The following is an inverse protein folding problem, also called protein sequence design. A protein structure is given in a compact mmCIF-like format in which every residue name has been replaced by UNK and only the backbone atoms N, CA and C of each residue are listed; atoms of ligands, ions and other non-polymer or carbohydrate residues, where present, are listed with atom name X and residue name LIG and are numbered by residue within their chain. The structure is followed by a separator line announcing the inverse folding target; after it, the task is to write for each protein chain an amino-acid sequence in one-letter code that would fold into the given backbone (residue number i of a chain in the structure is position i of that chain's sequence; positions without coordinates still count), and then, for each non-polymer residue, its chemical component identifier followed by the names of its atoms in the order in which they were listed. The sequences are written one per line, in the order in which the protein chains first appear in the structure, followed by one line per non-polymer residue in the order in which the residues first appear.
data_IF_365241691228
#
_entry.id   IF_365241691228
#
_cell.length_a   1.000
_cell.length_b   1.000
_cell.length_c   1.000
_cell.angle_alpha   90.00
_cell.angle_beta   90.00
_cell.angle_gamma   90.00
#
_symmetry.space_group_name_H-M   'P 1'
#
loop_
_entity.id
_entity.type
_entity.pdbx_description
1 polymer ?
#
# COMPACT_ATOMS: atom_id res chain seq x y z
N UNK A 1 32.71 6.30 37.68
CA UNK A 1 33.72 7.14 36.94
C UNK A 1 34.92 6.70 35.84
N UNK A 2 35.31 5.53 36.49
CA UNK A 2 36.44 4.72 35.16
C UNK A 2 35.70 4.38 34.08
N UNK A 3 34.57 3.53 34.29
CA UNK A 3 34.09 3.09 33.48
C UNK A 3 33.18 4.03 32.24
N UNK A 4 32.50 5.20 33.09
CA UNK A 4 31.58 6.30 32.48
C UNK A 4 33.20 7.32 31.38
N UNK A 5 34.02 7.49 31.96
CA UNK A 5 35.17 8.14 30.90
C UNK A 5 35.30 7.11 29.48
N UNK A 6 35.60 5.78 29.77
CA UNK A 6 35.55 5.10 28.86
C UNK A 6 34.31 4.95 27.65
N UNK A 7 33.21 5.27 28.25
CA UNK A 7 31.79 4.97 27.22
C UNK A 7 31.87 6.73 26.58
N UNK A 8 32.27 7.72 27.57
CA UNK A 8 32.40 8.72 27.02
C UNK A 8 33.11 8.97 25.88
N UNK A 9 34.47 8.47 25.60
CA UNK A 9 35.39 8.59 24.67
C UNK A 9 35.09 7.68 23.78
N UNK A 10 34.43 6.72 23.91
CA UNK A 10 33.78 5.77 22.79
C UNK A 10 32.42 6.53 22.09
N UNK A 11 32.03 7.25 22.93
CA UNK A 11 31.05 8.04 21.92
C UNK A 11 31.66 9.05 21.08
N UNK A 12 32.46 9.93 21.83
CA UNK A 12 32.90 10.89 21.84
C UNK A 12 33.46 10.53 19.56
N UNK A 13 34.60 8.89 19.63
CA UNK A 13 34.84 8.96 18.52
C UNK A 13 33.61 8.32 17.56
N UNK A 14 32.31 7.74 18.26
CA UNK A 14 31.25 7.27 17.00
C UNK A 14 30.67 8.71 16.48
N UNK A 15 30.44 10.00 17.52
CA UNK A 15 30.04 11.06 16.76
C UNK A 15 30.87 11.71 16.46
N UNK A 16 32.36 11.75 16.09
CA UNK A 16 33.02 12.12 14.99
C UNK A 16 33.06 11.30 14.02
N UNK A 17 32.63 9.91 13.99
CA UNK A 17 32.48 9.15 12.68
C UNK A 17 31.32 9.82 11.79
N UNK A 18 30.39 9.95 12.35
CA UNK A 18 28.67 10.22 12.12
C UNK A 18 29.14 12.04 11.46
N UNK A 19 29.97 13.04 12.10
CA UNK A 19 29.88 14.16 11.71
C UNK A 19 30.45 14.38 10.73
N UNK A 20 31.60 13.31 10.24
CA UNK A 20 32.14 12.89 9.15
C UNK A 20 31.63 12.61 7.93
N UNK A 21 30.80 11.43 8.66
CA UNK A 21 29.97 11.02 7.35
C UNK A 21 29.01 12.38 6.84
N UNK A 22 28.48 12.97 7.49
CA UNK A 22 27.59 13.75 6.95
C UNK A 22 28.23 15.09 6.09
N UNK A 23 29.58 15.37 6.65
CA UNK A 23 30.28 16.25 5.30
C UNK A 23 31.18 15.65 4.34
N UNK A 24 30.89 14.45 4.50
CA UNK A 24 31.32 13.68 3.24
C UNK A 24 30.27 13.42 2.30
N UNK A 25 28.66 13.76 2.79
CA UNK A 25 27.08 13.61 1.98
C UNK A 25 27.08 15.26 1.25
N UNK A 26 27.17 15.46 2.07
CA UNK A 26 27.25 17.10 2.06
C UNK A 26 27.92 17.35 0.82
N UNK A 27 29.64 17.24 1.04
CA UNK A 27 30.18 17.55 -0.32
C UNK A 27 29.67 16.63 -1.64
N UNK A 28 29.25 14.92 -1.35
CA UNK A 28 29.40 14.20 -2.26
C UNK A 28 27.75 14.80 -3.05
N UNK A 29 26.87 15.49 -2.71
CA UNK A 29 25.15 16.08 -3.29
C UNK A 29 25.51 17.29 -3.15
N UNK A 30 26.70 18.44 -3.70
CA UNK A 30 26.89 19.47 -3.28
C UNK A 30 26.12 20.22 -4.38
N UNK A 31 26.32 19.34 -5.90
CA UNK A 31 25.51 19.89 -6.97
C UNK A 31 23.54 20.28 -6.70
N UNK A 32 23.25 18.85 -6.50
CA UNK A 32 22.15 18.40 -6.21
C UNK A 32 21.31 19.53 -4.96
N UNK A 33 22.13 20.32 -3.70
CA UNK A 33 21.98 20.85 -2.91
C UNK A 33 21.56 22.66 -3.58
N UNK A 34 22.66 22.76 -4.46
CA UNK A 34 22.72 24.01 -5.09
C UNK A 34 21.62 24.44 -6.65
N UNK A 35 21.22 23.18 -6.77
CA UNK A 35 19.99 23.02 -7.67
C UNK A 35 18.93 23.30 -7.16
N UNK A 36 18.43 22.61 -5.80
CA UNK A 36 17.36 23.06 -5.14
C UNK A 36 16.81 24.62 -4.94
N UNK A 37 15.93 24.85 -5.33
CA UNK A 37 15.37 25.94 -5.22
C UNK A 37 16.00 26.88 -3.92
N UNK A 38 16.06 28.00 -3.38
CA UNK A 38 16.71 28.68 -2.77
C UNK A 38 16.24 28.67 -1.24
N UNK A 39 14.67 29.08 -1.45
CA UNK A 39 14.01 28.97 -0.50
C UNK A 39 14.65 27.41 0.42
N UNK A 40 14.75 26.38 -0.15
CA UNK A 40 14.96 24.77 0.83
C UNK A 40 16.28 24.24 0.83
N UNK A 41 17.30 25.42 0.08
CA UNK A 41 19.04 24.93 0.31
C UNK A 41 18.87 24.30 1.84
N UNK A 42 18.35 24.79 2.90
CA UNK A 42 18.87 24.79 4.09
C UNK A 42 18.17 23.33 4.90
N UNK A 43 17.19 23.43 4.04
CA UNK A 43 16.19 21.88 4.52
C UNK A 43 16.91 20.65 3.62
N UNK A 44 17.30 21.10 2.16
CA UNK A 44 17.85 19.88 1.15
C UNK A 44 19.46 19.53 1.98
N UNK A 45 20.22 20.52 2.31
CA UNK A 45 21.19 20.16 2.82
C UNK A 45 20.84 19.33 4.62
N UNK A 46 20.51 19.45 5.18
CA UNK A 46 19.74 19.57 6.43
C UNK A 46 19.32 17.86 6.27
N UNK A 47 18.69 17.91 4.67
CA UNK A 47 17.62 16.32 4.74
C UNK A 47 19.24 15.42 4.36
N UNK A 48 20.65 15.36 3.64
CA UNK A 48 21.50 15.15 3.17
C UNK A 48 21.75 14.44 4.42
N UNK A 49 22.09 15.86 5.47
CA UNK A 49 22.69 15.16 6.63
C UNK A 49 21.49 14.05 7.65
N UNK A 50 20.52 14.41 7.24
CA UNK A 50 19.57 13.28 8.02
C UNK A 50 19.94 11.75 7.40
N UNK A 51 20.01 12.16 6.20
CA UNK A 51 20.00 10.59 5.37
C UNK A 51 21.49 9.96 5.70
N UNK A 52 22.26 10.71 6.16
CA UNK A 52 24.13 10.37 6.07
C UNK A 52 23.38 9.66 7.56
N UNK A 53 23.06 10.29 8.42
CA UNK A 53 22.95 10.13 9.91
C UNK A 53 21.95 8.73 9.75
N UNK A 54 21.10 8.44 8.80
CA UNK A 54 20.26 7.22 9.29
C UNK A 54 20.82 6.06 8.40
N UNK A 55 22.52 6.11 8.13
CA UNK A 55 22.99 5.39 7.76
C UNK A 55 23.94 4.23 8.87
N UNK A 56 23.79 4.81 10.20
CA UNK A 56 24.35 4.14 10.82
C UNK A 56 22.84 3.37 12.17
N UNK A 57 24.00 2.55 13.05
CA UNK A 57 22.96 1.99 13.64
C UNK A 57 22.75 2.93 14.86
N UNK A 58 21.94 3.54 15.40
CA UNK A 58 21.57 4.57 16.16
C UNK A 58 21.26 3.87 17.58
N UNK A 59 20.54 2.92 17.42
CA UNK A 59 20.05 2.18 18.98
C UNK A 59 21.12 2.11 19.99
N UNK A 60 22.25 1.68 19.66
CA UNK A 60 23.39 1.38 20.77
C UNK A 60 23.69 3.19 21.31
N UNK A 61 23.86 3.72 20.16
CA UNK A 61 24.39 4.87 20.54
C UNK A 61 23.24 5.21 21.71
N UNK A 62 21.77 5.66 21.24
CA UNK A 62 20.87 6.08 22.36
C UNK A 62 20.94 5.65 23.49
N UNK A 63 21.32 4.00 23.66
CA UNK A 63 21.34 3.03 24.71
C UNK A 63 22.44 3.96 25.70
N UNK A 64 23.22 4.23 25.46
CA UNK A 64 25.19 4.23 25.87
C UNK A 64 24.19 6.19 26.64
N UNK A 65 23.84 6.95 25.75
CA UNK A 65 23.23 8.12 25.84
C UNK A 65 22.30 8.24 26.70
N UNK A 66 21.47 7.01 27.23
CA UNK A 66 20.57 7.09 28.05
C UNK A 66 20.99 6.78 29.12
N UNK A 67 21.57 5.78 29.80
CA UNK A 67 22.50 5.26 30.53
C UNK A 67 23.26 6.49 31.09
N UNK A 68 23.97 7.08 30.33
CA UNK A 68 25.05 8.50 30.63
C UNK A 68 23.71 9.86 31.17
N UNK A 69 22.65 9.28 30.95
CA UNK A 69 21.85 10.51 31.46
C UNK A 69 22.11 11.64 30.41
N UNK A 70 22.51 11.49 29.54
CA UNK A 70 22.96 12.22 28.12
C UNK A 70 21.74 12.86 27.06
N UNK A 71 21.21 13.67 26.57
CA UNK A 71 20.07 14.38 25.46
C UNK A 71 20.43 13.15 24.38
N UNK A 72 19.51 12.35 24.30
CA UNK A 72 19.04 11.53 23.43
C UNK A 72 19.25 12.18 21.71
N UNK A 73 18.92 11.84 20.92
CA UNK A 73 18.80 11.92 19.37
C UNK A 73 17.72 12.00 18.96
N UNK A 74 16.42 11.77 19.22
CA UNK A 74 14.97 11.21 19.12
C UNK A 74 14.26 12.28 18.18
N UNK A 75 14.59 13.94 18.17
CA UNK A 75 14.02 14.75 17.81
C UNK A 75 15.35 15.36 16.97
N UNK A 76 16.13 15.02 16.18
CA UNK A 76 17.49 15.27 15.56
C UNK A 76 17.06 15.90 14.38
N UNK A 77 15.66 15.08 13.82
CA UNK A 77 15.86 15.45 12.10
C UNK A 77 15.62 16.74 11.42
N UNK A 78 15.34 17.61 12.43
CA UNK A 78 14.84 19.37 11.72
C UNK A 78 16.44 20.22 11.40
N UNK A 79 17.71 19.32 12.66
CA UNK A 79 18.53 20.01 12.26
C UNK A 79 19.96 19.23 13.09
N UNK A 80 20.03 18.53 12.31
CA UNK A 80 20.99 17.45 12.10
C UNK A 80 22.20 17.71 12.51
N UNK A 81 23.20 18.34 12.52
CA UNK A 81 24.59 18.35 12.26
C UNK A 81 24.58 19.96 13.89
N UNK A 82 23.10 20.34 14.01
CA UNK A 82 23.31 21.00 15.31
C UNK A 82 23.45 20.42 16.35
N UNK A 83 22.68 19.64 16.31
CA UNK A 83 21.92 18.59 17.92
C UNK A 83 23.54 17.35 17.69
N UNK A 84 24.04 17.18 17.04
CA UNK A 84 25.45 16.45 17.02
C UNK A 84 26.37 17.32 17.77
N UNK A 85 26.76 18.18 17.12
CA UNK A 85 27.72 18.77 17.68
C UNK A 85 27.73 19.56 18.72
N UNK A 86 26.00 19.60 19.37
CA UNK A 86 25.82 20.24 20.50
C UNK A 86 25.70 19.16 21.77
N UNK A 87 25.35 17.94 20.91
CA UNK A 87 25.75 16.45 22.29
C UNK A 87 27.18 16.09 22.30
N UNK A 88 28.18 16.85 21.55
CA UNK A 88 29.73 16.20 21.25
C UNK A 88 29.75 17.15 21.78
N UNK A 89 29.80 18.45 22.34
CA UNK A 89 30.46 19.65 22.99
C UNK A 89 29.99 19.09 24.37
N UNK A 90 28.89 18.14 24.71
CA UNK A 90 28.64 17.98 26.11
C UNK A 90 29.75 16.78 26.64
N UNK A 91 29.89 15.91 25.54
CA UNK A 91 30.67 14.72 25.89
C UNK A 91 32.05 15.49 26.00
N UNK A 92 32.39 16.32 25.11
CA UNK A 92 33.92 16.65 25.19
C UNK A 92 34.41 17.63 26.59
N UNK A 93 33.16 17.97 27.28
CA UNK A 93 33.28 18.81 28.28
C UNK A 93 33.43 17.62 29.54
N UNK A 94 32.36 17.08 30.01
CA UNK A 94 32.64 15.63 30.61
C UNK A 94 33.68 14.57 30.82
N UNK A 95 34.62 14.98 29.48
CA UNK A 95 35.51 14.28 29.19
C UNK A 95 37.06 15.86 29.72
N UNK A 96 36.48 16.69 30.57
CA UNK A 96 37.38 17.88 30.51
C UNK A 96 38.30 18.07 29.46
N UNK A 97 38.38 18.27 27.98
CA UNK A 97 38.51 18.31 26.83
C UNK A 97 38.14 19.77 26.44
N UNK A 98 38.88 20.27 25.63
CA UNK A 98 38.80 21.70 25.17
C UNK A 98 37.52 21.34 24.35
N UNK A 99 36.51 22.47 23.83
CA UNK A 99 35.54 22.23 23.11
C UNK A 99 36.00 22.81 21.97
N UNK A 100 36.13 21.57 20.71
CA UNK A 100 36.28 21.49 19.69
C UNK A 100 35.67 22.83 18.47
N UNK A 101 36.14 23.56 17.91
CA UNK A 101 35.62 24.91 17.60
C UNK A 101 34.90 24.18 16.38
N UNK A 102 33.68 23.84 16.41
CA UNK A 102 32.07 23.04 15.51
C UNK A 102 32.04 24.20 14.65
N UNK A 103 32.74 25.21 14.47
CA UNK A 103 32.37 26.36 13.31
C UNK A 103 30.83 26.96 13.21
N UNK A 104 30.33 27.37 12.44
CA UNK A 104 29.18 28.06 12.52
C UNK A 104 28.32 27.06 11.71
N UNK A 105 26.89 26.43 12.06
CA UNK A 105 26.55 26.04 11.82
C UNK A 105 24.97 26.37 11.38
N UNK A 106 24.33 25.68 9.81
CA UNK A 106 24.13 26.69 9.13
C UNK A 106 22.40 26.88 9.51
N UNK A 107 22.27 25.54 10.68
CA UNK A 107 20.70 25.37 11.07
C UNK A 107 20.89 25.30 12.39
N UNK A 108 20.40 26.00 12.96
CA UNK A 108 20.02 26.45 14.87
C UNK A 108 18.53 25.63 15.05
N UNK A 109 17.91 25.03 15.92
CA UNK A 109 17.28 24.34 16.40
C UNK A 109 16.12 25.67 16.34
N UNK A 110 15.94 26.81 16.84
CA UNK A 110 15.17 27.96 16.53
C UNK A 110 14.94 27.97 15.18
N UNK A 111 16.24 27.99 14.05
CA UNK A 111 15.69 27.95 12.59
C UNK A 111 14.85 27.25 11.67
N UNK A 112 15.47 26.27 12.41
CA UNK A 112 14.81 25.03 12.20
C UNK A 112 13.43 24.46 12.56
N UNK A 113 12.83 24.98 13.52
CA UNK A 113 11.67 25.66 14.23
C UNK A 113 10.79 26.02 13.02
N UNK A 114 11.37 27.66 12.81
CA UNK A 114 10.17 28.58 12.22
C UNK A 114 10.34 28.23 10.70
N UNK A 115 11.40 27.53 10.26
CA UNK A 115 11.32 27.17 8.76
C UNK A 115 10.28 25.85 9.11
N UNK A 116 10.05 24.79 9.66
CA UNK A 116 9.20 23.94 9.42
C UNK A 116 7.73 24.60 10.00
N UNK A 117 7.54 25.42 10.57
CA UNK A 117 6.34 25.86 10.92
C UNK A 117 5.92 27.14 9.54
N UNK A 118 6.45 27.65 8.95
CA UNK A 118 6.51 28.30 7.87
C UNK A 118 5.74 27.84 6.58
N UNK A 119 6.44 26.66 6.64
CA UNK A 119 6.40 25.76 5.70
C UNK A 119 5.28 24.45 5.73
N UNK A 120 4.88 24.02 6.63
CA UNK A 120 3.69 23.70 7.52
C UNK A 120 2.05 25.06 6.77
N UNK A 121 2.93 25.96 7.06
CA UNK A 121 1.22 26.89 6.78
C UNK A 121 1.47 27.31 5.40
N UNK A 122 2.48 27.41 4.50
CA UNK A 122 2.19 27.28 3.39
C UNK A 122 1.52 26.05 2.89
N UNK A 123 1.91 25.05 3.27
CA UNK A 123 1.32 23.94 2.24
C UNK A 123 -0.07 23.27 3.23
N UNK A 124 -0.13 23.37 4.23
CA UNK A 124 -1.27 23.05 4.93
C UNK A 124 -2.46 23.99 5.48
N UNK A 125 -2.34 25.43 5.44
CA UNK A 125 -2.89 26.88 5.84
C UNK A 125 -2.71 26.68 7.18
N UNK A 126 -3.46 27.99 7.47
CA UNK A 126 -3.47 27.95 9.09
C UNK A 126 -4.15 27.18 9.69
N UNK A 127 -3.33 26.86 11.66
CA UNK A 127 -4.82 26.53 12.38
C UNK A 127 -5.56 26.61 12.64
N UNK A 128 -6.83 26.04 12.80
CA UNK A 128 -8.35 26.16 13.64
C UNK A 128 -8.34 27.04 14.74
N UNK A 129 -8.66 27.91 14.95
CA UNK A 129 -8.75 28.91 16.79
C UNK A 129 -9.23 27.74 17.83
N UNK A 130 -9.93 26.77 17.55
CA UNK A 130 -9.98 25.82 18.59
C UNK A 130 -9.23 24.28 18.53
N UNK A 131 -7.95 23.88 17.83
CA UNK A 131 -7.59 23.06 17.04
C UNK A 131 -5.76 22.85 17.27
N UNK A 132 -4.96 22.41 17.77
CA UNK A 132 -3.42 22.25 17.27
C UNK A 132 -2.77 21.94 16.05
N UNK A 133 -3.85 21.02 15.66
CA UNK A 133 -3.92 20.28 14.54
C UNK A 133 -4.45 21.14 13.33
N UNK A 134 -4.03 20.57 11.82
CA UNK A 134 -4.61 20.75 10.60
C UNK A 134 -5.13 19.49 10.16
N UNK A 135 -6.60 19.66 9.54
CA UNK A 135 -7.35 18.69 8.92
C UNK A 135 -7.08 18.87 7.10
N UNK A 136 -6.42 17.59 6.75
CA UNK A 136 -5.99 17.57 5.15
C UNK A 136 -7.20 16.33 4.75
N UNK A 137 -8.00 16.74 4.33
CA UNK A 137 -9.05 15.54 3.02
C UNK A 137 -8.49 15.41 1.83
N UNK A 138 -8.12 14.07 1.51
CA UNK A 138 -8.31 14.00 0.09
C UNK A 138 -10.06 14.16 -0.26
N UNK A 139 -10.09 14.21 -1.26
CA UNK A 139 -11.44 14.74 -2.03
C UNK A 139 -11.61 13.58 -3.19
N UNK A 140 -12.76 13.00 -2.87
CA UNK A 140 -13.22 12.01 -3.93
C UNK A 140 -13.55 12.71 -5.03
N UNK A 141 -13.85 12.05 -6.26
CA UNK A 141 -14.38 12.54 -7.29
C UNK A 141 -16.00 13.26 -7.13
N UNK A 142 -16.61 13.06 -6.43
CA UNK A 142 -18.29 13.22 -5.76
C UNK A 142 -17.61 14.82 -5.52
N UNK A 143 -16.61 15.02 -5.36
CA UNK A 143 -16.40 16.57 -4.56
C UNK A 143 -16.39 17.77 -5.91
N UNK A 144 -16.24 16.90 -7.26
CA UNK A 144 -16.19 17.98 -8.28
C UNK A 144 -18.11 18.43 -8.40
N UNK A 145 -19.13 17.62 -8.10
CA UNK A 145 -20.24 18.02 -8.86
C UNK A 145 -21.11 18.01 -7.41
N UNK A 146 -20.87 17.70 -6.26
CA UNK A 146 -21.42 18.39 -4.47
C UNK A 146 -20.53 18.90 -4.22
N UNK A 147 -21.36 20.40 -4.42
CA UNK A 147 -20.93 21.61 -3.93
C UNK A 147 -21.33 21.78 -2.11
N UNK A 148 -22.39 21.12 -2.24
CA UNK A 148 -22.89 21.19 -0.53
C UNK A 148 -21.99 19.80 0.47
N UNK A 149 -21.22 18.92 -0.43
CA UNK A 149 -20.56 18.19 0.30
C UNK A 149 -19.19 18.21 0.80
N UNK A 150 -18.75 19.58 -0.34
CA UNK A 150 -17.28 20.28 0.11
C UNK A 150 -17.52 21.61 0.87
N UNK A 151 -18.57 22.28 0.82
CA UNK A 151 -18.97 23.02 2.15
C UNK A 151 -19.02 22.52 3.19
N UNK A 152 -19.76 21.33 3.48
CA UNK A 152 -20.01 20.31 4.93
C UNK A 152 -18.40 20.09 5.39
N UNK A 153 -17.36 20.04 4.72
CA UNK A 153 -16.45 19.05 4.95
C UNK A 153 -15.56 20.40 5.74
N UNK A 154 -15.65 21.83 4.78
CA UNK A 154 -15.57 22.86 5.36
C UNK A 154 -15.63 23.99 6.25
N UNK A 155 -17.07 23.36 6.29
CA UNK A 155 -17.49 23.78 7.82
C UNK A 155 -17.47 22.87 8.82
N UNK A 156 -17.15 21.50 8.79
CA UNK A 156 -16.49 20.62 9.78
C UNK A 156 -15.21 20.90 10.00
N UNK A 157 -14.22 21.56 9.32
CA UNK A 157 -13.10 21.62 9.93
C UNK A 157 -11.86 21.76 9.50
N UNK A 158 -12.49 21.06 7.81
CA UNK A 158 -10.64 20.97 6.87
C UNK A 158 -10.42 22.05 6.41
N UNK A 159 -9.06 21.58 6.27
CA UNK A 159 -8.24 23.16 6.40
C UNK A 159 -7.02 22.72 5.24
N UNK A 160 -7.25 21.86 4.65
CA UNK A 160 -6.98 21.72 3.42
C UNK A 160 -7.30 20.20 2.10
N UNK A 161 -7.66 20.80 1.28
CA UNK A 161 -8.00 19.28 0.47
C UNK A 161 -7.03 19.15 -0.52
N UNK A 162 -6.94 18.05 -0.10
CA UNK A 162 -5.79 17.04 -1.16
C UNK A 162 -6.54 17.04 -2.20
N UNK A 163 -6.18 17.15 -3.37
CA UNK A 163 -6.55 16.39 -4.95
C UNK A 163 -5.66 15.61 -5.35
N UNK A 164 -5.59 14.32 -5.88
CA UNK A 164 -5.04 13.04 -6.06
C UNK A 164 -4.44 12.81 -7.22
N UNK A 165 -3.40 13.36 -7.79
CA UNK A 165 -3.82 13.66 -9.59
C UNK A 165 -2.88 12.52 -9.70
N UNK A 166 -3.16 11.47 -9.39
CA UNK A 166 -3.00 9.79 -9.58
C UNK A 166 -3.95 9.29 -10.52
N UNK A 167 -5.39 10.23 -10.49
CA UNK A 167 -7.18 9.49 -10.70
C UNK A 167 -6.95 11.17 -11.23
N UNK A 168 -8.07 10.81 -12.17
CA UNK A 168 -9.48 12.01 -12.88
C UNK A 168 -8.29 12.57 -13.42
N UNK A 169 -9.21 13.64 -13.89
CA UNK A 169 -8.94 14.60 -15.26
C UNK A 169 -8.97 16.12 -14.68
N UNK A 170 -8.13 17.04 -15.49
CA UNK A 170 -7.65 18.40 -15.55
C UNK A 170 -8.48 18.67 -14.81
N UNK A 171 -9.76 18.91 -15.62
CA UNK A 171 -11.22 19.24 -15.49
C UNK A 171 -11.97 19.06 -14.59
N UNK A 172 -11.62 17.68 -13.85
CA UNK A 172 -12.67 17.27 -12.54
C UNK A 172 -11.59 18.06 -11.52
N UNK A 173 -10.01 18.21 -11.44
CA UNK A 173 -9.40 18.76 -10.52
C UNK A 173 -10.24 20.33 -10.73
N UNK A 174 -10.25 21.27 -11.68
CA UNK A 174 -10.88 21.92 -11.30
C UNK A 174 -12.06 22.59 -10.99
N UNK A 175 -13.33 21.87 -11.35
CA UNK A 175 -14.11 21.77 -10.64
C UNK A 175 -14.07 21.14 -8.71
N UNK A 176 -13.44 20.39 -8.70
CA UNK A 176 -12.79 20.67 -7.37
C UNK A 176 -12.62 21.73 -6.62
N UNK A 177 -11.35 22.60 -7.31
CA UNK A 177 -10.40 23.63 -6.87
C UNK A 177 -11.79 25.05 -6.46
N UNK A 178 -12.72 24.98 -7.46
CA UNK A 178 -13.70 25.73 -7.48
C UNK A 178 -14.56 25.73 -6.72
N UNK A 179 -15.05 24.27 -6.57
CA UNK A 179 -15.83 24.26 -4.63
C UNK A 179 -15.38 24.69 -4.21
N UNK A 180 -13.85 24.15 -3.71
CA UNK A 180 -13.16 24.26 -2.51
C UNK A 180 -12.87 26.38 -2.27
N UNK A 181 -12.54 26.69 -3.62
CA UNK A 181 -12.76 28.11 -3.19
C UNK A 181 -14.05 29.16 -2.97
N UNK A 182 -15.16 28.56 -3.65
CA UNK A 182 -16.55 29.32 -3.59
C UNK A 182 -16.68 28.92 -2.23
N UNK A 183 -16.63 27.89 -1.59
CA UNK A 183 -17.28 27.64 -0.31
C UNK A 183 -16.32 28.17 1.03
N UNK A 184 -15.00 27.81 0.74
CA UNK A 184 -13.98 29.04 1.65
C UNK A 184 -14.55 30.40 1.86
N UNK A 185 -14.85 30.93 0.54
CA UNK A 185 -15.40 32.36 0.23
C UNK A 185 -16.61 32.31 1.21
N UNK A 186 -17.73 31.65 1.34
CA UNK A 186 -18.86 31.83 1.18
C UNK A 186 -18.67 31.47 3.48
N UNK A 187 -18.03 30.51 3.53
CA UNK A 187 -17.57 30.13 5.24
C UNK A 187 -16.87 31.13 6.55
N UNK A 188 -15.80 32.19 5.28
CA UNK A 188 -14.82 32.83 5.85
C UNK A 188 -13.86 32.12 6.30
N UNK A 189 -13.56 31.22 5.24
CA UNK A 189 -12.27 30.53 6.08
C UNK A 189 -11.33 30.21 4.68
N UNK A 190 -10.25 30.11 5.07
CA UNK A 190 -9.09 30.03 4.70
C UNK A 190 -8.61 28.56 3.97
N UNK A 191 -9.10 27.32 3.22
CA UNK A 191 -9.29 26.28 2.77
C UNK A 191 -8.06 26.23 2.02
N UNK A 192 -6.81 25.82 2.03
CA UNK A 192 -5.62 25.51 1.04
C UNK A 192 -6.14 24.24 -0.40
N UNK A 193 -5.85 23.83 -1.13
CA UNK A 193 -5.66 23.10 -2.31
C UNK A 193 -4.36 22.95 -1.84
N UNK A 194 -4.02 21.66 -2.13
CA UNK A 194 -2.79 20.82 -2.32
C UNK A 194 -2.56 19.64 -3.58
N UNK A 195 -2.26 19.88 -4.43
CA UNK A 195 -1.97 19.06 -6.10
C UNK A 195 -1.06 17.74 -5.84
N UNK A 196 -1.39 17.23 -5.43
CA UNK A 196 -0.59 15.74 -4.73
C UNK A 196 -0.11 14.82 -6.31
N UNK A 197 1.01 14.76 -6.83
CA UNK A 197 1.00 14.32 -8.66
C UNK A 197 1.32 12.65 -8.12
N UNK A 198 0.92 12.36 -9.20
CA UNK A 198 1.32 10.80 -8.97
C UNK A 198 2.33 10.30 -8.87
N UNK A 199 3.71 10.93 -9.49
CA UNK A 199 4.70 10.01 -9.28
C UNK A 199 4.86 9.29 -10.17
N UNK A 200 6.42 8.68 -10.89
CA UNK A 200 6.74 7.92 -10.78
C UNK A 200 5.98 6.17 -10.57
N UNK A 201 5.58 5.65 -11.47
CA UNK A 201 4.51 4.72 -10.84
C UNK A 201 5.49 3.45 -12.35
N UNK A 202 5.87 2.33 -11.45
CA UNK A 202 6.36 0.75 -11.62
C UNK A 202 4.49 0.36 -11.89
N UNK A 203 4.42 -0.10 -13.79
CA UNK A 203 3.32 -1.26 -13.88
C UNK A 203 3.97 -2.27 -14.53
N UNK A 204 3.16 -3.19 -14.17
CA UNK A 204 3.27 -4.59 -14.79
C UNK A 204 2.45 -4.39 -16.26
N UNK A 205 3.20 -4.85 -17.29
CA UNK A 205 2.12 -5.24 -18.25
C UNK A 205 1.12 -5.90 -18.73
N UNK A 206 0.31 -6.24 -19.89
CA UNK A 206 -0.31 -7.14 -19.36
C UNK A 206 0.18 -8.14 -18.94
N UNK A 207 -0.80 -9.26 -18.42
CA UNK A 207 -0.55 -10.76 -18.17
C UNK A 207 -1.00 -11.10 -18.64
N UNK A 208 -0.19 -12.47 -19.66
CA UNK A 208 -0.61 -13.56 -20.57
C UNK A 208 -1.59 -14.17 -19.80
N UNK A 209 -2.74 -14.53 -19.98
CA UNK A 209 -4.03 -15.38 -19.71
C UNK A 209 -3.58 -16.90 -19.44
N UNK A 210 -3.69 -17.52 -17.69
CA UNK A 210 -3.16 -18.36 -17.94
C UNK A 210 -4.04 -19.69 -18.48
N UNK A 211 -3.23 -20.99 -18.20
CA UNK A 211 -4.36 -21.96 -18.91
C UNK A 211 -5.51 -21.64 -18.18
N UNK A 212 -6.74 -21.73 -19.16
CA UNK A 212 -8.16 -22.27 -18.69
C UNK A 212 -8.32 -23.50 -18.33
N UNK A 213 -7.96 -23.60 -16.86
CA UNK A 213 -8.04 -25.19 -16.39
C UNK A 213 -8.52 -25.10 -14.40
N UNK A 214 -9.93 -25.96 -14.70
CA UNK A 214 -10.60 -25.39 -13.15
C UNK A 214 -10.07 -26.78 -12.64
N UNK A 215 -9.68 -26.55 -11.21
CA UNK A 215 -9.55 -27.46 -10.19
C UNK A 215 -10.58 -28.05 -9.40
N UNK A 216 -11.52 -29.29 -9.63
CA UNK A 216 -12.83 -29.53 -8.61
C UNK A 216 -11.56 -30.16 -7.43
N UNK A 217 -11.99 -29.71 -6.05
CA UNK A 217 -11.43 -30.21 -5.38
C UNK A 217 -12.17 -30.20 -4.04
N UNK A 218 -12.86 -31.71 -4.13
CA UNK A 218 -13.45 -32.71 -3.24
C UNK A 218 -13.10 -31.78 -1.19
N UNK A 219 -13.75 -31.22 -0.33
CA UNK A 219 -13.45 -31.33 0.67
C UNK A 219 -12.74 -32.22 1.46
N UNK A 220 -11.76 -32.15 2.04
CA UNK A 220 -11.22 -33.32 2.94
C UNK A 220 -10.60 -32.95 4.61
N UNK A 221 -10.27 -33.96 4.92
CA UNK A 221 -10.02 -33.88 6.47
C UNK A 221 -8.95 -33.71 6.33
N UNK A 222 -7.60 -33.37 7.89
CA UNK A 222 -6.39 -33.05 7.89
C UNK A 222 -5.34 -34.49 7.86
N UNK A 223 -6.64 -35.76 7.44
CA UNK A 223 -5.89 -36.98 7.25
C UNK A 223 -6.06 -37.46 5.56
N UNK A 224 -6.76 -36.22 4.77
CA UNK A 224 -6.80 -36.19 3.45
C UNK A 224 -8.04 -37.51 3.02
N UNK A 225 -8.78 -37.57 4.06
CA UNK A 225 -10.18 -38.78 3.39
C UNK A 225 -11.47 -37.84 3.14
N UNK A 226 -11.77 -38.11 2.19
CA UNK A 226 -13.15 -36.83 1.79
C UNK A 226 -14.38 -36.83 2.49
N UNK A 227 -14.44 -35.49 3.08
CA UNK A 227 -15.56 -35.43 3.95
C UNK A 227 -16.59 -35.24 3.08
N UNK A 228 -16.80 -34.33 2.37
CA UNK A 228 -17.72 -33.92 0.90
C UNK A 228 -17.46 -33.98 -0.24
N UNK A 229 -18.06 -34.79 -1.14
CA UNK A 229 -17.76 -34.24 -2.46
C UNK A 229 -18.02 -32.68 -3.32
N UNK A 230 -17.04 -32.42 -4.21
CA UNK A 230 -17.06 -30.85 -4.77
C UNK A 230 -18.18 -31.16 -5.42
N UNK A 231 -18.92 -29.45 -5.11
CA UNK A 231 -20.18 -29.50 -6.14
C UNK A 231 -20.16 -28.75 -7.11
N UNK A 232 -20.57 -29.29 -8.45
CA UNK A 232 -20.32 -28.86 -9.75
C UNK A 232 -21.61 -28.00 -10.43
N UNK A 233 -21.33 -26.89 -10.63
CA UNK A 233 -22.60 -26.52 -11.85
C UNK A 233 -22.40 -26.65 -13.41
N UNK A 234 -22.84 -27.51 -13.71
CA UNK A 234 -23.25 -27.63 -14.97
C UNK A 234 -24.17 -27.04 -15.66
N UNK A 235 -24.21 -26.43 -17.00
CA UNK A 235 -25.04 -25.29 -17.33
C UNK A 235 -24.80 -24.80 -19.01
N UNK A 236 -25.43 -24.26 -19.78
CA UNK A 236 -24.76 -23.64 -20.94
C UNK A 236 -24.03 -22.36 -20.46
N UNK A 237 -23.27 -21.67 -21.69
CA UNK A 237 -22.09 -20.64 -21.53
C UNK A 237 -23.37 -19.55 -20.66
N UNK A 238 -22.17 -18.87 -20.20
CA UNK A 238 -23.30 -17.18 -19.19
C UNK A 238 -24.24 -17.70 -18.29
N UNK A 239 -24.50 -19.21 -18.10
CA UNK A 239 -25.59 -19.38 -16.78
C UNK A 239 -24.49 -19.42 -15.15
N UNK A 240 -24.22 -18.72 -14.56
CA UNK A 240 -24.37 -18.73 -13.17
C UNK A 240 -24.92 -19.22 -12.16
N UNK A 241 -24.05 -20.40 -11.23
CA UNK A 241 -25.26 -20.55 -9.87
C UNK A 241 -25.64 -19.61 -9.55
N UNK A 242 -26.75 -19.97 -8.62
CA UNK A 242 -27.54 -19.25 -7.30
C UNK A 242 -26.55 -18.91 -6.18
N UNK A 243 -26.18 -17.39 -5.84
CA UNK A 243 -25.42 -17.25 -5.22
C UNK A 243 -24.13 -17.54 -4.86
N UNK A 244 -23.12 -17.73 -6.21
CA UNK A 244 -22.27 -18.03 -6.86
C UNK A 244 -21.38 -19.58 -6.14
N UNK A 245 -22.13 -19.92 -5.40
CA UNK A 245 -21.75 -21.36 -4.45
C UNK A 245 -21.05 -22.44 -4.88
N UNK A 246 -20.83 -22.75 -6.24
CA UNK A 246 -20.71 -23.76 -7.03
C UNK A 246 -18.35 -24.06 -6.65
N UNK A 247 -18.39 -25.16 -6.53
CA UNK A 247 -16.83 -25.51 -6.41
C UNK A 247 -16.61 -25.34 -7.96
N UNK A 248 -17.04 -25.47 -8.40
CA UNK A 248 -16.16 -25.76 -10.25
C UNK A 248 -17.65 -25.55 -11.22
N UNK A 249 -17.56 -24.50 -12.25
CA UNK A 249 -18.55 -24.13 -13.06
C UNK A 249 -17.77 -24.66 -14.54
N UNK A 250 -19.39 -25.66 -15.11
CA UNK A 250 -18.62 -26.50 -16.41
C UNK A 250 -19.47 -25.99 -17.49
N UNK A 251 -19.13 -25.11 -17.96
CA UNK A 251 -19.98 -24.60 -19.52
C UNK A 251 -20.05 -25.52 -20.44
N UNK A 252 -21.67 -26.01 -21.13
CA UNK A 252 -21.67 -26.88 -22.13
C UNK A 252 -22.69 -26.77 -22.72
N UNK A 253 -22.22 -27.14 -23.86
CA UNK A 253 -23.61 -27.04 -24.91
C UNK A 253 -25.01 -27.15 -25.06
N UNK A 254 -25.80 -26.51 -25.43
CA UNK A 254 -27.66 -26.19 -24.68
C UNK A 254 -28.01 -27.59 -25.21
N UNK A 255 -27.80 -28.26 -25.93
CA UNK A 255 -28.82 -29.47 -26.77
C UNK A 255 -27.98 -30.87 -25.53
N UNK A 256 -26.57 -30.52 -25.75
CA UNK A 256 -26.61 -31.51 -24.46
C UNK A 256 -26.62 -30.89 -22.95
N UNK A 257 -26.67 -29.71 -22.44
CA UNK A 257 -27.43 -29.71 -21.33
C UNK A 257 -28.64 -30.05 -20.98
N UNK A 258 -29.85 -30.17 -21.80
CA UNK A 258 -30.88 -30.60 -22.27
C UNK A 258 -31.22 -32.12 -21.91
N UNK A 259 -30.23 -32.92 -22.36
CA UNK A 259 -30.19 -34.79 -22.34
C UNK A 259 -30.10 -34.92 -20.63
N UNK A 260 -29.23 -34.06 -19.70
CA UNK A 260 -28.54 -34.52 -18.68
C UNK A 260 -29.93 -35.05 -17.49
N UNK A 261 -30.27 -35.58 -16.98
CA UNK A 261 -31.82 -35.63 -15.90
C UNK A 261 -30.77 -36.46 -14.86
N UNK A 262 -31.42 -36.05 -13.86
CA UNK A 262 -30.60 -36.54 -12.10
C UNK A 262 -30.76 -38.22 -11.92
N UNK A 263 -29.63 -38.40 -11.28
CA UNK A 263 -29.44 -39.48 -11.30
C UNK A 263 -28.13 -40.05 -12.28
N UNK A 264 -28.22 -39.33 -13.69
CA UNK A 264 -27.00 -39.61 -14.88
C UNK A 264 -25.68 -39.18 -13.96
N UNK A 265 -24.93 -39.97 -14.55
CA UNK A 265 -23.10 -39.95 -14.77
C UNK A 265 -22.42 -39.27 -15.54
N UNK A 266 -21.73 -38.72 -15.51
CA UNK A 266 -21.04 -37.97 -16.60
C UNK A 266 -19.19 -38.41 -16.14
N UNK A 267 -18.90 -39.12 -16.98
CA UNK A 267 -17.31 -39.62 -17.08
C UNK A 267 -16.62 -38.97 -17.87
N UNK A 268 -15.34 -38.60 -17.25
CA UNK A 268 -14.54 -37.64 -18.25
C UNK A 268 -12.67 -37.87 -17.79
N UNK A 269 -11.87 -37.63 -18.36
CA UNK A 269 -10.76 -37.75 -18.58
C UNK A 269 -9.75 -36.48 -18.31
N UNK A 270 -9.50 -36.49 -16.73
CA UNK A 270 -8.99 -35.10 -16.76
C UNK A 270 -7.53 -34.91 -17.18
N UNK A 271 -6.90 -33.53 -17.21
CA UNK A 271 -5.62 -32.77 -17.74
C UNK A 271 -4.36 -34.02 -17.16
N UNK A 272 -4.09 -35.00 -16.16
CA UNK A 272 -3.46 -35.79 -16.14
C UNK A 272 -3.87 -37.12 -16.28
N UNK A 273 -4.96 -37.36 -17.01
CA UNK A 273 -4.87 -38.68 -17.58
C UNK A 273 -5.77 -39.28 -16.85
N UNK A 274 -6.55 -38.66 -15.58
CA UNK A 274 -7.08 -39.85 -14.37
C UNK A 274 -8.78 -39.68 -15.01
N UNK A 275 -9.64 -40.81 -14.94
CA UNK A 275 -10.94 -40.93 -15.62
C UNK A 275 -11.42 -40.46 -14.13
N UNK A 276 -12.36 -39.35 -14.25
CA UNK A 276 -13.51 -39.06 -13.28
C UNK A 276 -14.51 -38.62 -13.26
N UNK A 277 -15.49 -38.62 -12.13
CA UNK A 277 -17.05 -39.04 -12.80
C UNK A 277 -17.78 -38.16 -11.58
N UNK A 278 -18.66 -37.32 -12.24
CA UNK A 278 -19.88 -36.44 -11.56
C UNK A 278 -20.64 -37.10 -11.39
N UNK A 279 -22.04 -37.12 -10.97
CA UNK A 279 -22.87 -37.40 -10.31
C UNK A 279 -24.14 -36.46 -10.58
N UNK A 280 -25.18 -36.50 -10.82
CA UNK A 280 -26.29 -35.27 -11.21
C UNK A 280 -27.42 -35.63 -9.93
N UNK A 281 -26.86 -34.07 -9.03
CA UNK A 281 -28.17 -34.16 -7.79
C UNK A 281 -29.47 -33.92 -8.02
N UNK A 282 -29.23 -32.41 -9.02
CA UNK A 282 -30.69 -31.90 -9.33
C UNK A 282 -30.69 -30.30 -10.17
N UNK A 283 -32.01 -30.23 -10.45
CA UNK A 283 -31.72 -28.80 -11.76
C UNK A 283 -32.31 -28.19 -10.92
N UNK A 284 -31.67 -26.89 -11.38
CA UNK A 284 -32.05 -25.52 -10.72
C UNK A 284 -31.91 -24.42 -11.19
N UNK A 285 -33.01 -23.61 -11.92
CA UNK A 285 -33.57 -22.39 -13.01
C UNK A 285 -32.44 -23.51 -14.49
N UNK A 286 -31.27 -22.65 -14.97
CA UNK A 286 -30.89 -22.94 -16.03
C UNK A 286 -30.28 -23.61 -15.73
N UNK A 287 -29.50 -24.12 -14.74
CA UNK A 287 -28.33 -25.11 -13.98
C UNK A 287 -28.79 -26.48 -13.79
N UNK A 288 -27.40 -27.17 -13.30
CA UNK A 288 -27.97 -29.03 -12.91
C UNK A 288 -26.82 -28.88 -11.70
N UNK A 289 -27.04 -29.19 -10.99
CA UNK A 289 -25.78 -29.37 -9.70
C UNK A 289 -25.36 -31.02 -9.67
N UNK A 290 -23.96 -30.93 -9.43
CA UNK A 290 -23.88 -32.25 -10.22
C UNK A 290 -22.71 -32.60 -8.67
N UNK A 291 -22.17 -33.67 -8.16
CA UNK A 291 -21.16 -33.89 -7.13
C UNK A 291 -19.70 -34.68 -7.63
N UNK A 292 -18.77 -34.59 -7.45
CA UNK A 292 -17.32 -35.19 -7.61
C UNK A 292 -16.85 -35.30 -6.51
N UNK A 293 -16.83 -36.86 -5.92
CA UNK A 293 -15.60 -37.17 -4.91
C UNK A 293 -14.42 -37.00 -4.98
N UNK A 294 -13.88 -37.12 -6.10
CA UNK A 294 -12.34 -36.94 -6.71
C UNK A 294 -12.28 -35.63 -6.85
N UNK A 295 -10.86 -35.43 -6.72
CA UNK A 295 -9.88 -34.35 -7.44
C UNK A 295 -9.73 -34.04 -8.53
N UNK A 296 -9.95 -33.61 -9.55
CA UNK A 296 -9.71 -33.32 -10.99
C UNK A 296 -9.46 -32.01 -11.67
N UNK A 297 -8.65 -32.34 -12.67
CA UNK A 297 -8.61 -31.15 -13.76
C UNK A 297 -9.51 -30.86 -14.76
N UNK A 298 -9.72 -29.91 -15.20
CA UNK A 298 -10.20 -29.84 -16.37
C UNK A 298 -10.23 -28.65 -17.01
N UNK A 299 -9.80 -28.46 -18.17
CA UNK A 299 -9.55 -27.47 -18.97
C UNK A 299 -10.69 -27.44 -20.35
N UNK A 300 -10.76 -26.02 -20.65
CA UNK A 300 -11.33 -25.81 -21.80
C UNK A 300 -10.91 -27.08 -22.80
N UNK A 301 -12.45 -27.54 -23.59
CA UNK A 301 -12.55 -28.60 -24.15
C UNK A 301 -12.05 -30.07 -23.75
N UNK A 302 -12.43 -30.47 -22.76
CA UNK A 302 -12.21 -31.83 -21.85
C UNK A 302 -13.49 -32.29 -22.35
N UNK A 303 -13.50 -33.67 -23.09
CA UNK A 303 -14.49 -34.30 -23.08
C UNK A 303 -15.29 -34.99 -22.24
N UNK A 304 -16.43 -34.57 -21.86
CA UNK A 304 -17.46 -35.08 -20.94
C UNK A 304 -18.47 -36.08 -21.89
N UNK A 305 -18.13 -37.49 -20.94
CA UNK A 305 -19.51 -38.54 -22.06
C UNK A 305 -20.33 -39.05 -20.62
N UNK A 306 -21.80 -38.38 -21.37
CA UNK A 306 -22.98 -39.46 -20.71
C UNK A 306 -23.07 -40.33 -21.08
N UNK A 307 -23.11 -41.28 -19.25
CA UNK A 307 -23.60 -42.55 -19.05
C UNK A 307 -24.77 -41.88 -18.76
N UNK A 308 -26.01 -43.17 -19.79
CA UNK A 308 -27.37 -43.14 -19.23
C UNK A 308 -27.44 -44.52 -19.36
N UNK A 309 -28.44 -45.16 -18.14
CA UNK A 309 -28.72 -46.29 -17.69
C UNK A 309 -29.72 -47.02 -18.99
N UNK A 310 -30.09 -46.59 -19.61
CA UNK A 310 -30.93 -47.48 -20.88
C UNK A 310 -30.57 -46.76 -22.36
N UNK A 311 -29.53 -46.19 -22.65
CA UNK A 311 -29.54 -45.76 -24.34
C UNK A 311 -28.03 -45.10 -24.42
N UNK A 312 -26.65 -46.05 -24.63
CA UNK A 312 -25.66 -45.11 -25.29
C UNK A 312 -24.77 -44.69 -24.59
N UNK A 313 -23.87 -43.53 -24.86
CA UNK A 313 -23.38 -43.24 -24.37
C UNK A 313 -22.95 -41.70 -25.58
N UNK A 314 -23.16 -40.31 -24.63
CA UNK A 314 -22.95 -39.42 -26.10
C UNK A 314 -22.24 -38.18 -25.06
N UNK A 315 -21.20 -37.80 -25.89
CA UNK A 315 -19.98 -36.86 -25.70
C UNK A 315 -20.28 -35.07 -26.02
N UNK A 316 -20.14 -34.61 -25.37
CA UNK A 316 -19.92 -32.98 -25.21
C UNK A 316 -18.22 -32.47 -25.25
N UNK A 317 -18.30 -31.46 -25.35
CA UNK A 317 -16.66 -30.55 -24.47
C UNK A 317 -16.63 -29.72 -23.78
N UNK A 318 -16.54 -29.30 -22.85
CA UNK A 318 -16.39 -28.46 -21.97
C UNK A 318 -16.37 -26.86 -23.14
N UNK A 319 -16.68 -25.73 -22.62
CA UNK A 319 -16.81 -24.57 -23.37
C UNK A 319 -15.70 -23.71 -22.69
N UNK A 320 -14.93 -22.56 -22.75
CA UNK A 320 -14.55 -21.65 -22.29
C UNK A 320 -14.53 -21.98 -20.80
N UNK A 321 -13.56 -21.87 -20.31
CA UNK A 321 -13.49 -22.00 -18.83
C UNK A 321 -12.61 -20.64 -18.34
N UNK A 322 -13.82 -19.90 -17.69
CA UNK A 322 -12.95 -18.61 -16.93
C UNK A 322 -11.74 -18.79 -15.78
#
# INVERSE_FOLDING_TARGET
MKNDNQKLDALEIKFDEIINQLKKFEKKYESEINNVNPLYTKSAKNLIHYLAFRSFDLSLIQDELNELGLPGLSNIEPHVMKSLLSTKNIIEKLNDKEISNNGKVDLSVKKAKKILNKNTKLLFGNKSKKRRTRIMVTLPNTAADDYKFVYKLIKSGMNCARINCAHDSEEVWMKMIDNVKDASKKLNKNCKVTMDLGGPKLRTGAMVPGAQVIHIKPNRDEYGKSISPAKIWIAPPDVIPPNNSADAILPVDEIWYKKIKKGNVISFTDSRGKKCKITIDKKQGLGKWGSCNESAYITSGTELKLIKQKDGTQKVKVGELL
#
